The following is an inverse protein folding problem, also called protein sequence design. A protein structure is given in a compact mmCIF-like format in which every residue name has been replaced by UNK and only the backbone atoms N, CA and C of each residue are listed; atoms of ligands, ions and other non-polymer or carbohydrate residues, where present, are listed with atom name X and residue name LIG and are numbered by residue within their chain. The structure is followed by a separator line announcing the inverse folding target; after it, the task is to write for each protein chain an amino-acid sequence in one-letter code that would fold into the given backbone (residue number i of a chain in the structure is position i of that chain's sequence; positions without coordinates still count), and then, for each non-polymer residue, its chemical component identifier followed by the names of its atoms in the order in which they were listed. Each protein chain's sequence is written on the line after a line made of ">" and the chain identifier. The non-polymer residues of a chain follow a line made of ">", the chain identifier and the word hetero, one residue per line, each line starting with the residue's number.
data_IF_136263249221
#
_entry.id   IF_136263249221
#
_cell.length_a   1.000
_cell.length_b   1.000
_cell.length_c   1.000
_cell.angle_alpha   90.00
_cell.angle_beta   90.00
_cell.angle_gamma   90.00
#
_symmetry.space_group_name_H-M   'P 1'
#
loop_
_entity.id
_entity.type
_entity.pdbx_description
1 polymer ?
#
# COMPACT_ATOMS: atom_id res chain seq x y z
N UNK A 1 7.39 20.83 5.53
CA UNK A 1 8.16 20.59 6.94
C UNK A 1 9.30 20.22 6.36
N UNK A 2 10.34 20.05 6.83
CA UNK A 2 11.90 20.12 6.18
C UNK A 2 12.22 18.46 7.28
N UNK A 3 11.89 17.94 6.63
CA UNK A 3 12.48 16.43 6.67
C UNK A 3 13.43 15.96 6.67
N UNK A 4 14.64 16.82 5.95
CA UNK A 4 16.11 16.43 6.33
C UNK A 4 16.51 16.60 7.63
N UNK A 5 16.13 17.97 8.41
CA UNK A 5 16.14 18.09 9.78
C UNK A 5 15.54 17.56 10.67
N UNK A 6 14.10 17.12 10.40
CA UNK A 6 13.53 16.23 11.30
C UNK A 6 14.68 14.41 11.45
N UNK A 7 14.45 14.46 10.46
CA UNK A 7 15.40 12.69 10.32
C UNK A 7 16.57 12.81 10.46
N UNK A 8 17.15 13.85 11.08
CA UNK A 8 18.97 14.01 10.94
C UNK A 8 19.46 14.44 12.16
N UNK A 9 18.78 15.68 12.65
CA UNK A 9 19.57 16.67 13.70
C UNK A 9 17.89 16.80 14.71
N UNK A 10 17.15 16.49 14.32
CA UNK A 10 15.75 16.81 15.54
C UNK A 10 15.87 15.10 16.95
N UNK A 11 15.89 16.07 17.98
CA UNK A 11 15.83 15.03 19.14
C UNK A 11 14.48 13.78 19.05
N UNK A 12 14.86 13.05 20.00
CA UNK A 12 13.84 12.19 19.61
C UNK A 12 12.39 12.72 20.66
N UNK A 13 11.92 13.50 21.56
CA UNK A 13 11.02 13.81 21.83
C UNK A 13 9.99 14.63 20.49
N UNK A 14 10.89 16.03 20.41
CA UNK A 14 10.19 16.69 18.78
C UNK A 14 10.44 15.34 17.68
N UNK A 15 10.78 14.03 17.45
CA UNK A 15 9.72 13.40 16.37
C UNK A 15 9.17 12.24 16.86
N UNK A 16 8.67 12.27 18.39
CA UNK A 16 7.60 11.71 18.29
C UNK A 16 6.47 12.18 18.70
N UNK A 17 6.58 13.37 18.10
CA UNK A 17 4.65 14.36 18.09
C UNK A 17 4.54 13.56 16.47
N UNK A 18 3.41 13.19 16.78
CA UNK A 18 2.56 12.12 15.59
C UNK A 18 2.59 13.39 14.16
N UNK A 19 2.09 14.37 14.27
CA UNK A 19 2.17 15.33 13.04
C UNK A 19 3.66 15.04 12.17
N UNK A 20 4.93 15.09 12.87
CA UNK A 20 6.06 14.84 12.65
C UNK A 20 6.71 13.29 12.29
N UNK A 21 6.05 12.29 13.19
CA UNK A 21 6.77 10.62 13.40
C UNK A 21 6.19 10.33 11.95
N UNK A 22 4.86 10.61 11.64
CA UNK A 22 4.12 9.88 10.32
C UNK A 22 4.20 10.19 9.21
N UNK A 23 4.79 11.85 8.93
CA UNK A 23 5.57 11.94 7.39
C UNK A 23 7.01 11.51 7.07
N UNK A 24 7.79 11.56 8.53
CA UNK A 24 9.11 11.08 8.89
C UNK A 24 9.02 8.93 8.44
N UNK A 25 8.33 8.88 9.06
CA UNK A 25 8.24 7.00 8.96
C UNK A 25 8.13 7.03 7.07
N UNK A 26 7.15 7.47 6.80
CA UNK A 26 7.00 7.71 5.16
C UNK A 26 7.80 7.99 3.99
N UNK A 27 8.49 9.26 4.42
CA UNK A 27 9.73 9.61 4.04
C UNK A 27 11.00 8.40 3.74
N UNK A 28 10.98 7.99 5.02
CA UNK A 28 12.00 7.56 4.88
C UNK A 28 12.33 6.04 4.18
N UNK A 29 10.62 5.17 4.34
CA UNK A 29 10.47 4.14 3.60
C UNK A 29 10.41 4.55 2.27
N UNK A 30 9.91 5.50 1.53
CA UNK A 30 10.38 6.07 0.19
C UNK A 30 11.30 5.91 -0.26
N UNK A 31 12.06 6.83 0.27
CA UNK A 31 13.40 7.30 0.04
C UNK A 31 13.98 5.75 0.23
N UNK A 32 13.84 5.11 0.98
CA UNK A 32 15.16 3.95 0.90
C UNK A 32 14.25 2.92 -0.17
N UNK A 33 13.22 2.79 -0.32
CA UNK A 33 12.28 1.83 -1.69
C UNK A 33 13.14 2.12 -3.17
N UNK A 34 13.29 3.89 -3.05
CA UNK A 34 14.02 4.63 -4.40
C UNK A 34 15.49 3.73 -4.69
N UNK A 35 16.45 3.71 -3.40
CA UNK A 35 17.74 3.48 -3.37
C UNK A 35 18.06 1.82 -3.50
N UNK A 36 16.85 1.29 -3.15
CA UNK A 36 16.45 -0.69 -3.25
C UNK A 36 16.44 -0.43 -4.42
N UNK A 37 15.25 -0.25 -4.96
CA UNK A 37 14.69 -0.51 -6.16
C UNK A 37 14.78 1.19 -7.26
N UNK A 38 16.21 1.51 -8.15
CA UNK A 38 16.27 2.48 -8.63
C UNK A 38 14.97 3.10 -9.93
N UNK A 39 14.72 1.50 -10.36
CA UNK A 39 13.93 1.98 -11.34
C UNK A 39 12.40 1.25 -10.52
N UNK A 40 11.71 2.01 -10.36
CA UNK A 40 9.87 1.68 -9.55
C UNK A 40 9.82 0.48 -10.17
N UNK A 41 10.26 0.28 -11.90
CA UNK A 41 9.25 -1.18 -12.32
C UNK A 41 10.09 -2.42 -11.34
N UNK A 42 11.57 -2.00 -10.84
CA UNK A 42 12.14 -3.31 -10.57
C UNK A 42 11.56 -3.87 -9.59
N UNK A 43 11.23 -3.09 -8.92
CA UNK A 43 10.44 -3.68 -7.48
C UNK A 43 9.01 -5.03 -7.98
N UNK A 44 8.74 -4.32 -9.21
CA UNK A 44 6.72 -5.07 -9.42
C UNK A 44 7.51 -6.74 -9.82
N UNK A 45 8.57 -6.95 -10.33
CA UNK A 45 9.49 -8.22 -10.50
C UNK A 45 9.91 -9.05 -9.46
N UNK A 46 10.30 -8.35 -8.52
CA UNK A 46 10.81 -8.40 -6.96
C UNK A 46 10.25 -9.04 -5.95
N UNK A 47 8.97 -8.18 -6.08
CA UNK A 47 8.19 -8.01 -4.89
C UNK A 47 6.35 -8.63 -4.98
N UNK A 48 6.48 -9.68 -4.48
CA UNK A 48 5.23 -10.41 -4.60
C UNK A 48 3.76 -10.19 -3.96
N UNK A 49 4.22 -9.63 -2.65
CA UNK A 49 3.20 -8.81 -2.25
C UNK A 49 3.89 -7.63 -1.32
N UNK A 50 2.59 -6.56 -1.01
CA UNK A 50 3.26 -5.46 0.02
C UNK A 50 2.01 -5.42 1.04
N UNK A 51 2.58 -4.75 2.71
CA UNK A 51 1.58 -4.46 3.73
C UNK A 51 2.66 -3.79 4.48
N UNK A 52 1.76 -2.58 5.06
CA UNK A 52 2.48 -1.83 6.07
C UNK A 52 1.55 -1.57 7.33
N UNK A 53 2.11 -1.24 8.67
CA UNK A 53 1.54 -1.09 9.41
C UNK A 53 0.76 0.21 9.98
N UNK A 54 -0.62 -0.07 9.86
CA UNK A 54 -1.09 1.75 10.43
C UNK A 54 -0.19 2.51 9.01
N UNK A 55 0.75 3.42 9.41
CA UNK A 55 0.75 4.69 8.91
C UNK A 55 1.80 3.98 7.46
N UNK A 56 1.99 2.79 8.01
CA UNK A 56 2.95 2.09 6.89
C UNK A 56 2.22 1.57 5.75
N UNK A 57 0.89 1.33 5.89
CA UNK A 57 0.11 1.05 4.70
C UNK A 57 -0.13 2.10 3.30
N UNK A 58 0.70 3.64 3.62
CA UNK A 58 0.63 4.42 2.72
C UNK A 58 1.86 4.21 2.17
N UNK A 59 2.59 3.71 2.62
CA UNK A 59 4.19 3.74 1.89
C UNK A 59 3.64 2.27 1.37
N UNK A 60 3.51 1.41 1.41
CA UNK A 60 2.44 0.11 0.99
C UNK A 60 1.66 0.30 -0.33
N UNK A 61 1.13 1.81 -0.29
CA UNK A 61 0.24 2.04 -1.39
C UNK A 61 0.73 2.67 -2.37
N UNK A 62 1.89 3.30 -1.95
CA UNK A 62 2.75 3.96 -3.07
C UNK A 62 3.79 2.76 -3.60
N UNK A 63 4.54 2.12 -2.64
CA UNK A 63 4.71 1.08 -3.09
C UNK A 63 4.53 -0.07 -3.99
N UNK A 64 3.38 -0.02 -4.38
CA UNK A 64 2.22 -0.63 -5.22
C UNK A 64 1.62 0.10 -6.30
N UNK A 65 2.23 1.26 -5.97
CA UNK A 65 1.47 2.13 -7.56
C UNK A 65 0.49 3.18 -7.48
N UNK A 66 -0.45 2.72 -6.24
CA UNK A 66 -1.63 3.34 -6.31
C UNK A 66 -1.71 5.18 -5.95
N UNK A 67 -0.65 5.60 -5.06
CA UNK A 67 -0.21 6.72 -4.98
C UNK A 67 1.14 7.36 -5.39
N UNK A 68 1.15 8.15 -5.79
CA UNK A 68 2.64 8.69 -6.15
C UNK A 68 3.05 9.28 -4.79
N UNK A 69 4.41 9.45 -5.32
CA UNK A 69 5.40 9.67 -3.79
C UNK A 69 5.10 11.41 -2.78
N UNK A 70 4.64 12.33 -4.29
CA UNK A 70 4.05 13.86 -3.47
C UNK A 70 2.81 13.35 -2.68
N UNK A 71 2.05 13.17 -3.28
CA UNK A 71 0.41 12.49 -2.61
C UNK A 71 0.59 11.98 -1.35
N UNK A 72 1.01 11.06 -1.11
CA UNK A 72 1.62 10.03 -0.08
C UNK A 72 2.01 10.87 0.77
N UNK A 73 3.14 11.98 0.38
CA UNK A 73 3.62 13.12 1.33
C UNK A 73 3.10 14.05 2.08
N UNK A 74 1.44 14.34 0.79
CA UNK A 74 0.51 15.16 1.58
C UNK A 74 -0.44 14.16 2.36
N UNK A 75 -0.78 13.47 2.14
CA UNK A 75 -1.91 12.50 2.71
C UNK A 75 -1.43 12.42 4.02
N UNK A 76 -0.13 11.80 4.25
CA UNK A 76 0.27 11.69 5.64
C UNK A 76 0.68 12.48 6.39
N UNK A 77 1.34 14.04 5.85
CA UNK A 77 0.86 14.86 6.44
C UNK A 77 0.00 15.52 7.39
N UNK A 78 -0.95 15.46 6.12
CA UNK A 78 -2.90 16.20 6.62
C UNK A 78 -3.57 14.56 7.37
N UNK A 79 -2.78 13.62 7.97
CA UNK A 79 -2.53 12.70 8.42
C UNK A 79 -2.76 12.75 10.02
N UNK A 80 -1.25 12.77 10.12
CA UNK A 80 -0.01 13.20 11.29
C UNK A 80 -1.11 14.68 11.94
N UNK A 81 -1.11 15.51 11.21
CA UNK A 81 -1.76 16.72 11.76
C UNK A 81 -3.28 16.61 12.31
N UNK A 82 -4.01 16.14 11.34
CA UNK A 82 -5.43 15.64 12.18
C UNK A 82 -5.76 14.65 13.06
N UNK A 83 -4.92 13.81 12.92
CA UNK A 83 -4.82 13.03 14.20
C UNK A 83 -4.18 13.07 15.62
N UNK A 84 -2.42 14.18 15.87
CA UNK A 84 -2.58 14.63 16.46
C UNK A 84 -3.57 15.75 16.78
N UNK A 85 -4.42 16.79 16.57
CA UNK A 85 -5.32 17.71 16.55
C UNK A 85 -6.78 16.71 17.70
N UNK A 86 -7.43 15.75 16.62
CA UNK A 86 -8.14 15.06 17.19
C UNK A 86 -8.09 14.16 18.53
N UNK A 87 -6.61 13.91 18.80
CA UNK A 87 -6.46 13.76 19.89
C UNK A 87 -6.34 14.26 21.35
N UNK A 88 -6.08 15.89 20.95
CA UNK A 88 -5.87 17.05 21.66
C UNK A 88 -7.44 17.00 22.18
N UNK A 89 -8.26 16.53 21.50
CA UNK A 89 -9.80 16.86 22.01
C UNK A 89 -10.41 16.36 23.62
N UNK A 90 -10.02 14.84 23.78
CA UNK A 90 -9.99 14.19 24.76
C UNK A 90 -9.12 13.37 25.52
N UNK A 91 -8.39 13.53 26.51
CA UNK A 91 -7.54 12.45 26.86
C UNK A 91 -7.63 10.99 26.85
N UNK A 92 -6.96 10.85 25.83
CA UNK A 92 -7.48 9.14 25.25
C UNK A 92 -5.85 8.11 25.07
N UNK A 93 -5.76 7.36 25.34
CA UNK A 93 -4.53 6.75 25.17
C UNK A 93 -4.27 5.12 24.78
N UNK A 94 -3.24 4.34 24.69
CA UNK A 94 -3.31 3.31 24.25
C UNK A 94 -2.51 2.49 25.13
N UNK A 95 -2.37 0.76 25.59
CA UNK A 95 -1.81 -0.05 26.15
C UNK A 95 -1.52 -1.14 25.72
N UNK A 96 -0.63 -1.61 25.16
CA UNK A 96 -0.25 -3.14 24.72
C UNK A 96 -0.41 -3.89 25.60
N UNK A 97 -1.40 -5.44 25.42
CA UNK A 97 -1.43 -6.49 26.21
C UNK A 97 -0.71 -7.49 25.55
N UNK A 98 -0.24 -8.05 26.03
CA UNK A 98 0.74 -9.26 25.86
C UNK A 98 0.50 -10.74 26.75
N UNK A 99 0.51 -11.45 25.76
CA UNK A 99 -0.02 -12.91 26.40
C UNK A 99 -1.74 -12.38 26.59
N UNK A 100 -2.26 -13.53 27.92
CA UNK A 100 -3.36 -13.65 27.97
C UNK A 100 -4.47 -14.77 26.60
N UNK A 101 -5.34 -15.44 26.97
CA UNK A 101 -6.04 -15.65 26.49
C UNK A 101 -6.95 -15.07 25.16
N UNK A 102 -6.61 -15.10 24.10
CA UNK A 102 -7.51 -13.86 23.19
C UNK A 102 -8.74 -13.19 23.28
N UNK A 103 -9.80 -14.25 23.62
CA UNK A 103 -11.21 -14.05 23.72
C UNK A 103 -11.08 -13.91 25.16
N UNK A 104 -10.96 -13.79 25.94
CA UNK A 104 -10.71 -13.40 27.86
C UNK A 104 -10.24 -11.95 27.33
N UNK A 105 -9.34 -11.63 26.63
CA UNK A 105 -8.94 -10.18 26.43
C UNK A 105 -9.87 -9.39 25.65
N UNK A 106 -10.44 -9.81 24.79
CA UNK A 106 -11.31 -8.80 24.07
C UNK A 106 -12.50 -8.79 24.60
N UNK A 107 -12.78 -10.09 25.63
CA UNK A 107 -14.13 -9.97 26.76
C UNK A 107 -13.76 -8.62 27.54
N UNK A 108 -12.51 -8.06 27.90
CA UNK A 108 -12.30 -7.90 29.29
C UNK A 108 -12.11 -6.44 28.45
N UNK A 109 -11.59 -5.94 27.23
CA UNK A 109 -12.04 -4.79 26.54
C UNK A 109 -13.11 -4.40 26.55
N UNK A 110 -13.93 -5.43 25.90
CA UNK A 110 -15.47 -4.77 25.49
C UNK A 110 -16.22 -4.44 27.07
N UNK A 111 -15.36 -5.23 28.25
CA UNK A 111 -16.89 -4.89 29.63
C UNK A 111 -16.32 -3.18 29.99
N UNK A 112 -14.95 -2.91 29.79
CA UNK A 112 -14.34 -1.84 29.77
C UNK A 112 -14.59 -0.20 28.96
N UNK A 113 -15.09 -0.66 27.56
CA UNK A 113 -15.63 0.28 26.60
C UNK A 113 -14.40 0.40 25.87
N UNK A 114 -13.17 -0.49 25.88
CA UNK A 114 -11.93 -0.24 25.16
C UNK A 114 -12.15 -0.43 23.82
N UNK A 115 -11.72 0.01 22.55
CA UNK A 115 -11.27 -0.55 21.46
C UNK A 115 -9.88 -1.66 21.47
N UNK A 116 -10.14 -2.60 20.66
CA UNK A 116 -8.90 -3.64 20.49
C UNK A 116 -8.20 -2.72 19.43
N UNK A 117 -7.55 -1.48 19.35
CA UNK A 117 -6.90 -0.53 18.14
C UNK A 117 -5.80 -1.72 17.31
N UNK A 118 -5.41 -2.36 17.63
CA UNK A 118 -4.66 -2.79 17.37
C UNK A 118 -4.46 -4.95 17.32
N UNK A 119 -4.88 -5.37 16.64
CA UNK A 119 -4.38 -6.94 16.42
C UNK A 119 -3.14 -7.30 15.94
N UNK A 120 -2.11 -7.54 16.81
CA UNK A 120 -1.04 -7.52 16.02
C UNK A 120 -0.56 -9.19 15.66
N UNK A 121 -1.76 -9.74 16.16
CA UNK A 121 -0.81 -11.52 16.11
C UNK A 121 -0.27 -11.72 17.17
N UNK A 122 0.24 -13.11 17.33
CA UNK A 122 1.41 -13.08 18.60
C UNK A 122 0.93 -13.27 19.97
N UNK A 123 -0.17 -13.21 20.12
CA UNK A 123 -0.66 -12.78 21.33
C UNK A 123 -0.43 -11.71 21.94
N UNK A 124 -0.64 -10.36 20.85
CA UNK A 124 -0.19 -9.25 21.09
C UNK A 124 -1.42 -8.32 20.60
N UNK A 125 -2.07 -7.70 21.57
CA UNK A 125 -3.09 -6.57 20.64
C UNK A 125 -3.14 -5.42 21.79
N UNK A 126 -3.37 -4.56 21.13
CA UNK A 126 -3.33 -3.03 21.33
C UNK A 126 -4.92 -2.39 22.30
N UNK A 127 -5.01 -2.04 23.23
CA UNK A 127 -6.56 -1.62 24.01
C UNK A 127 -6.20 0.12 23.68
N UNK A 128 -7.43 0.51 23.54
CA UNK A 128 -7.16 1.84 23.21
C UNK A 128 -8.80 3.09 23.71
N UNK A 129 -8.79 3.18 23.95
CA UNK A 129 -9.55 4.46 24.86
C UNK A 129 -9.48 5.73 25.30
N UNK A 130 -10.25 6.06 26.49
CA UNK A 130 -10.17 7.37 27.47
C UNK A 130 -8.80 6.91 28.63
N UNK A 131 -8.30 7.68 29.16
CA UNK A 131 -7.18 7.01 30.04
C UNK A 131 -8.29 6.40 31.30
N UNK A 132 -9.23 6.67 32.00
CA UNK A 132 -10.31 6.50 33.20
C UNK A 132 -10.41 4.86 32.43
N UNK A 133 -10.72 4.64 31.23
CA UNK A 133 -10.95 2.83 31.42
C UNK A 133 -9.71 2.25 31.00
N UNK A 134 -8.63 2.62 30.46
CA UNK A 134 -7.24 2.17 30.49
C UNK A 134 -7.09 1.76 31.91
N UNK A 135 -7.06 2.68 32.72
CA UNK A 135 -6.97 2.70 33.95
C UNK A 135 -7.64 1.41 35.02
N UNK A 136 -9.02 0.75 34.83
CA UNK A 136 -9.83 0.25 34.73
C UNK A 136 -9.25 -1.08 34.41
N UNK A 137 -8.89 -0.93 33.10
CA UNK A 137 -8.14 -2.25 32.57
C UNK A 137 -7.11 -2.85 33.15
N UNK A 138 -6.25 -1.91 33.78
CA UNK A 138 -5.18 -2.27 34.31
C UNK A 138 -5.09 -2.51 36.28
N UNK A 139 -6.56 -2.17 36.60
CA UNK A 139 -7.03 -2.34 38.19
C UNK A 139 -7.50 -3.73 37.82
N UNK A 140 -7.85 -4.75 36.99
CA UNK A 140 -8.40 -5.77 36.31
C UNK A 140 -8.03 -6.66 35.23
N UNK A 141 -6.53 -6.98 35.19
CA UNK A 141 -5.97 -7.36 33.77
C UNK A 141 -6.76 -8.51 33.72
N UNK A 142 -6.78 -8.86 32.01
CA UNK A 142 -6.82 -10.20 31.66
C UNK A 142 -5.93 -11.25 32.49
N UNK A 143 -6.22 -12.55 32.36
CA UNK A 143 -5.53 -13.27 33.17
C UNK A 143 -4.13 -13.68 32.78
N UNK A 144 -3.03 -13.61 33.14
CA UNK A 144 -1.94 -14.30 32.33
C UNK A 144 -1.13 -13.29 31.27
N UNK A 145 -1.89 -12.07 30.91
CA UNK A 145 -1.95 -10.54 30.16
C UNK A 145 -0.38 -10.14 31.24
N UNK A 146 -0.12 -9.28 30.14
CA UNK A 146 1.03 -8.03 30.57
C UNK A 146 0.46 -7.00 30.06
N UNK A 147 0.47 -5.45 31.00
CA UNK A 147 0.43 -4.42 30.40
C UNK A 147 1.41 -3.32 30.09
N UNK A 148 1.32 -2.70 29.26
CA UNK A 148 2.36 -1.78 28.76
C UNK A 148 1.58 -0.81 28.20
N UNK A 149 1.35 0.38 29.18
CA UNK A 149 1.24 2.05 28.58
C UNK A 149 2.23 2.03 27.03
N UNK A 150 1.57 2.46 26.33
CA UNK A 150 2.23 2.78 24.69
C UNK A 150 2.27 4.71 25.00
N UNK A 151 3.54 4.93 24.62
CA UNK A 151 3.80 6.66 24.88
C UNK A 151 3.44 7.05 23.21
N UNK A 152 2.16 7.26 23.18
CA UNK A 152 1.70 7.85 21.97
C UNK A 152 0.27 9.23 22.31
N UNK A 153 0.35 9.74 21.54
CA UNK A 153 -0.96 11.01 21.57
C UNK A 153 -2.31 10.87 21.78
N UNK A 154 -2.52 9.81 21.46
CA UNK A 154 -4.25 9.29 21.74
C UNK A 154 -4.46 7.84 21.25
N UNK A 155 -5.90 7.61 21.70
CA UNK A 155 -6.38 6.63 21.30
C UNK A 155 -6.26 6.21 19.80
N UNK A 156 -5.27 5.67 18.81
CA UNK A 156 -5.54 5.68 18.07
C UNK A 156 -6.71 4.69 17.29
N UNK A 157 -6.53 4.61 15.65
CA UNK A 157 -7.73 3.38 15.42
C UNK A 157 -9.43 3.29 15.80
N UNK A 158 -9.44 4.11 16.94
CA UNK A 158 -11.11 4.34 17.47
C UNK A 158 -11.41 5.58 17.11
N UNK A 159 -13.12 5.34 17.52
CA UNK A 159 -14.03 6.58 17.50
C UNK A 159 -13.58 7.63 17.54
N UNK A 160 -12.27 8.37 18.72
CA UNK A 160 -11.87 9.24 19.20
C UNK A 160 -11.30 10.10 17.71
N UNK A 161 -10.68 9.07 16.88
CA UNK A 161 -10.22 9.81 15.64
C UNK A 161 -11.51 9.76 14.81
N UNK A 162 -12.41 9.76 14.79
CA UNK A 162 -13.38 10.07 13.68
C UNK A 162 -13.15 11.74 13.34
N UNK A 163 -13.11 12.80 14.10
CA UNK A 163 -12.44 14.14 13.26
C UNK A 163 -11.61 13.68 12.44
N UNK A 164 -10.14 13.13 12.39
CA UNK A 164 -9.10 12.87 11.27
C UNK A 164 -10.05 12.47 9.96
N UNK A 165 -10.72 11.81 10.48
CA UNK A 165 -11.18 10.94 8.99
C UNK A 165 -12.11 11.98 8.09
N UNK A 166 -12.88 12.92 9.20
CA UNK A 166 -13.58 14.22 7.93
C UNK A 166 -12.56 14.95 7.54
N UNK A 167 -11.39 15.70 8.13
CA UNK A 167 -10.11 15.91 6.63
C UNK A 167 -9.89 15.33 5.86
N UNK A 168 -9.39 13.84 6.49
CA UNK A 168 -8.80 13.05 5.16
C UNK A 168 -10.20 12.64 4.19
N UNK A 169 -11.04 12.77 4.52
CA UNK A 169 -12.44 12.36 3.39
C UNK A 169 -12.36 13.35 2.97
N UNK A 170 -12.20 14.59 2.94
CA UNK A 170 -12.10 15.89 1.92
C UNK A 170 -10.81 16.17 1.34
N UNK A 171 -10.02 15.90 1.85
CA UNK A 171 -8.37 15.58 0.90
C UNK A 171 -8.57 14.48 -0.27
N UNK A 172 -9.33 13.32 0.03
CA UNK A 172 -9.36 12.05 -0.67
C UNK A 172 -9.95 12.48 -2.09
N UNK A 173 -10.84 13.41 -2.50
CA UNK A 173 -11.68 14.23 -3.22
C UNK A 173 -10.85 14.76 -3.84
N UNK A 174 -9.13 14.83 -4.12
CA UNK A 174 -7.89 15.31 -4.50
C UNK A 174 -7.32 14.75 -4.96
N UNK A 175 -7.44 13.39 -4.31
CA UNK A 175 -6.02 12.54 -4.93
C UNK A 175 -6.68 11.74 -6.28
N UNK A 176 -5.82 11.38 -6.83
CA UNK A 176 -5.92 10.28 -8.25
C UNK A 176 -5.19 9.49 -7.62
N UNK A 177 -6.10 7.91 -8.00
CA UNK A 177 -5.65 6.67 -7.70
C UNK A 177 -5.23 6.22 -9.15
N UNK A 178 -4.01 4.98 -8.63
CA UNK A 178 -4.30 3.99 -9.52
C UNK A 178 -4.63 2.41 -8.77
N UNK A 179 -5.10 1.69 -10.22
CA UNK A 179 -4.72 0.02 -9.20
C UNK A 179 -3.33 -0.42 -8.78
N UNK A 180 -3.43 -1.20 -8.01
CA UNK A 180 -2.20 -2.19 -7.55
C UNK A 180 -1.37 -2.22 -8.47
N UNK A 181 -0.36 -2.42 -8.39
CA UNK A 181 0.73 -2.95 -9.40
C UNK A 181 1.29 -4.50 -8.72
N UNK A 182 1.35 -4.81 -7.45
CA UNK A 182 1.51 -5.30 -6.30
C UNK A 182 0.63 -6.02 -5.50
N UNK A 183 0.28 -7.25 -5.05
CA UNK A 183 -0.42 -7.25 -4.08
C UNK A 183 -0.52 -6.58 -2.91
N UNK A 184 -1.23 -5.53 -2.08
CA UNK A 184 -1.39 -4.99 -1.30
C UNK A 184 -2.70 -5.28 -0.20
N UNK A 185 -2.27 -6.08 0.95
CA UNK A 185 -2.54 -6.65 2.01
C UNK A 185 -3.24 -5.62 2.75
N UNK A 186 -4.32 -5.36 2.95
CA UNK A 186 -4.98 -4.51 3.82
C UNK A 186 -5.44 -4.67 6.09
N UNK A 187 -4.94 -3.27 6.39
CA UNK A 187 -4.98 -3.70 7.91
C UNK A 187 -6.66 -3.89 8.29
N UNK A 188 -7.42 -3.60 7.10
CA UNK A 188 -8.65 -3.31 7.70
C UNK A 188 -9.29 -5.28 7.96
N UNK A 189 -9.03 -5.75 7.27
CA UNK A 189 -9.45 -7.60 7.11
C UNK A 189 -8.37 -8.54 6.22
N UNK A 190 -7.42 -7.89 6.25
CA UNK A 190 -6.22 -8.58 5.72
C UNK A 190 -6.10 -9.37 4.44
N UNK A 191 -7.55 -8.63 3.88
CA UNK A 191 -7.58 -9.03 2.28
C UNK A 191 -6.31 -8.15 1.54
N UNK A 192 -6.13 -8.96 0.11
CA UNK A 192 -5.67 -8.62 -0.64
C UNK A 192 -6.72 -7.26 -1.61
N UNK A 193 -6.12 -6.47 -1.63
CA UNK A 193 -7.22 -5.12 -2.29
C UNK A 193 -6.29 -4.76 -3.74
N UNK A 194 -7.28 -4.61 -4.82
CA UNK A 194 -6.64 -4.10 -6.23
C UNK A 194 -6.78 -2.64 -6.45
N UNK A 195 -8.47 -2.37 -6.50
CA UNK A 195 -8.50 -1.22 -6.87
C UNK A 195 -8.28 0.25 -6.00
N UNK A 196 -7.02 0.91 -6.51
CA UNK A 196 -6.55 2.30 -6.07
C UNK A 196 -7.79 3.45 -5.44
N UNK A 197 -8.52 3.04 -5.53
CA UNK A 197 -9.86 4.31 -4.97
C UNK A 197 -10.09 3.16 -3.59
N UNK A 198 -10.71 2.06 -3.97
CA UNK A 198 -11.06 0.76 -2.64
C UNK A 198 -9.62 1.06 -1.23
N UNK A 199 -8.24 1.30 -2.32
CA UNK A 199 -7.16 1.44 -0.69
C UNK A 199 -7.35 2.77 -0.41
N UNK A 200 -7.28 3.65 -1.26
CA UNK A 200 -7.87 5.18 -0.51
C UNK A 200 -8.69 5.12 0.31
N UNK A 201 -9.50 4.59 0.16
CA UNK A 201 -10.95 5.02 0.94
C UNK A 201 -10.60 3.97 2.32
N UNK A 202 -9.84 2.96 2.36
CA UNK A 202 -9.49 2.23 3.28
C UNK A 202 -8.48 2.75 3.84
N UNK A 203 -7.65 3.77 3.82
CA UNK A 203 -6.40 4.80 3.96
C UNK A 203 -7.00 5.88 4.67
N UNK A 204 -8.19 6.20 4.43
CA UNK A 204 -8.79 7.35 5.14
C UNK A 204 -9.87 6.57 6.31
N UNK A 205 -10.25 5.46 6.56
CA UNK A 205 -11.38 5.07 7.16
C UNK A 205 -10.45 4.09 8.25
N UNK A 206 -9.13 3.76 8.10
CA UNK A 206 -8.18 3.30 8.68
C UNK A 206 -7.63 4.20 10.02
N UNK A 207 -8.14 5.24 10.15
CA UNK A 207 -7.14 6.23 11.16
C UNK A 207 -8.28 6.04 12.54
N UNK A 208 -9.52 6.11 12.11
CA UNK A 208 -10.65 5.13 13.03
C UNK A 208 -11.62 3.96 13.20
N UNK A 209 -11.08 2.82 12.58
CA UNK A 209 -10.63 1.50 12.79
C UNK A 209 -9.48 0.79 12.63
N UNK A 210 -9.59 -0.57 13.91
CA UNK A 210 -8.97 -1.40 13.62
C UNK A 210 -7.78 -1.96 12.82
N UNK A 211 -6.42 -1.92 13.19
CA UNK A 211 -6.00 -2.75 12.45
C UNK A 211 -5.42 -4.46 12.61
N UNK A 212 -6.07 -4.93 11.89
CA UNK A 212 -5.73 -6.54 12.04
C UNK A 212 -4.29 -7.19 11.27
N UNK A 213 -3.60 -6.51 12.13
CA UNK A 213 -2.25 -7.31 11.62
C UNK A 213 -2.66 -8.56 11.51
N UNK A 214 -2.72 -9.23 12.76
CA UNK A 214 -3.55 -10.49 12.11
C UNK A 214 -3.82 -11.37 11.46
N UNK A 215 -5.04 -10.77 10.77
CA UNK A 215 -5.10 -11.11 9.46
C UNK A 215 -4.00 -11.05 8.22
N UNK A 216 -3.72 -9.57 8.37
CA UNK A 216 -2.47 -9.30 7.33
C UNK A 216 -1.46 -10.66 7.25
N UNK A 217 -0.74 -10.91 8.01
CA UNK A 217 0.01 -11.93 8.74
C UNK A 217 -0.38 -13.20 8.28
N UNK A 218 -2.12 -13.73 8.51
CA UNK A 218 -2.55 -14.80 8.17
C UNK A 218 -2.44 -14.81 6.18
N UNK A 219 -2.68 -13.72 5.67
CA UNK A 219 -2.52 -13.55 4.90
C UNK A 219 -1.24 -13.73 3.78
N UNK A 220 -0.32 -13.39 4.35
CA UNK A 220 1.28 -13.89 3.92
C UNK A 220 1.33 -15.06 3.95
N UNK A 221 0.66 -15.93 5.08
CA UNK A 221 0.94 -17.19 5.39
C UNK A 221 0.30 -17.94 4.08
N UNK A 222 -0.93 -17.79 3.81
CA UNK A 222 -1.56 -17.93 2.53
C UNK A 222 -1.58 -17.87 1.28
N UNK A 223 -0.80 -16.68 1.15
CA UNK A 223 0.30 -16.18 0.12
C UNK A 223 2.06 -17.36 -0.18
N UNK A 224 2.00 -18.20 0.63
CA UNK A 224 3.28 -19.24 0.69
C UNK A 224 4.13 -17.83 0.76
N UNK A 225 4.62 -16.59 2.01
CA UNK A 225 5.45 -15.67 1.89
C UNK A 225 6.69 -16.86 1.77
N UNK A 226 7.79 -16.67 1.54
CA UNK A 226 9.20 -17.35 2.11
C UNK A 226 9.98 -16.37 2.67
N UNK A 227 9.99 -14.59 2.44
CA UNK A 227 10.66 -13.80 2.98
C UNK A 227 9.74 -12.71 3.31
N UNK A 228 10.19 -11.61 4.24
CA UNK A 228 9.65 -10.72 4.44
C UNK A 228 10.76 -9.55 4.95
N UNK A 229 11.05 -8.69 3.82
CA UNK A 229 11.89 -7.39 4.26
C UNK A 229 11.16 -6.17 4.77
N UNK A 230 11.72 -5.53 6.24
CA UNK A 230 11.01 -4.78 6.69
C UNK A 230 11.65 -3.64 6.18
N UNK A 231 11.33 -2.38 5.75
CA UNK A 231 11.42 -0.67 5.47
C UNK A 231 11.98 -0.16 6.65
N UNK A 232 13.16 0.82 6.94
CA UNK A 232 13.14 1.64 8.12
C UNK A 232 11.89 2.65 8.52
N UNK A 233 11.58 2.67 9.92
CA UNK A 233 12.84 1.93 10.69
C UNK A 233 12.01 0.40 11.24
N UNK A 234 13.30 -0.30 10.41
CA UNK A 234 12.75 -1.82 10.36
C UNK A 234 13.10 -2.31 11.96
N UNK A 235 12.46 -3.71 11.99
CA UNK A 235 12.69 -4.25 13.39
C UNK A 235 11.34 -4.76 14.08
N UNK A 236 10.60 -3.98 14.02
CA UNK A 236 8.79 -4.30 14.67
C UNK A 236 8.67 -5.17 13.91
N UNK A 237 8.51 -5.37 12.78
CA UNK A 237 6.98 -5.91 12.16
C UNK A 237 7.65 -7.43 11.86
N UNK A 238 9.47 -7.64 12.01
CA UNK A 238 10.18 -8.59 11.01
C UNK A 238 10.40 -9.23 13.22
N UNK A 239 10.51 -8.90 13.85
CA UNK A 239 10.14 -9.32 15.17
C UNK A 239 8.60 -10.18 15.45
N UNK A 240 7.34 -9.67 14.84
CA UNK A 240 6.22 -9.78 15.04
C UNK A 240 6.52 -11.12 14.06
N UNK A 241 6.89 -11.03 12.95
CA UNK A 241 6.63 -12.10 11.87
C UNK A 241 7.60 -13.75 12.30
N UNK A 242 8.29 -13.23 12.99
CA UNK A 242 9.42 -14.43 13.59
C UNK A 242 8.81 -15.07 14.70
N UNK A 243 7.60 -14.75 14.98
CA UNK A 243 7.00 -15.16 16.60
C UNK A 243 5.80 -16.13 15.68
N UNK A 244 5.45 -15.50 14.84
CA UNK A 244 3.97 -15.96 13.54
C UNK A 244 4.29 -17.00 12.57
N UNK A 245 5.01 -16.75 12.08
CA UNK A 245 5.55 -17.09 10.51
C UNK A 245 6.72 -18.12 10.33
N UNK A 246 6.58 -19.82 10.86
CA UNK A 246 7.53 -20.27 10.94
C UNK A 246 8.06 -20.57 9.61
N UNK A 247 9.55 -20.46 9.48
CA UNK A 247 10.13 -20.84 8.34
C UNK A 247 10.08 -19.80 7.80
N UNK A 248 9.86 -18.48 7.81
CA UNK A 248 9.93 -17.56 6.67
C UNK A 248 10.72 -16.78 7.06
N UNK A 249 12.15 -16.05 6.25
CA UNK A 249 13.13 -15.88 6.79
C UNK A 249 13.04 -14.17 6.58
N UNK A 250 13.20 -13.75 7.33
CA UNK A 250 13.15 -11.90 7.57
C UNK A 250 14.16 -11.18 7.38
N UNK A 251 14.18 -9.99 6.69
CA UNK A 251 15.42 -8.80 7.37
C UNK A 251 14.80 -7.12 7.06
N UNK A 252 15.35 -7.23 8.34
CA UNK A 252 15.23 -5.42 9.08
C UNK A 252 16.06 -4.91 8.41
N UNK A 253 16.01 -4.01 7.21
CA UNK A 253 16.41 -3.11 6.93
C UNK A 253 17.24 -1.59 7.57
N UNK A 254 18.04 -1.56 8.17
CA UNK A 254 18.30 -0.48 9.62
C UNK A 254 19.06 0.74 8.90
N UNK A 255 20.40 0.37 8.06
CA UNK A 255 21.02 0.96 7.61
C UNK A 255 21.28 0.95 6.35
N UNK A 256 22.19 2.05 5.49
CA UNK A 256 22.67 1.74 4.02
C UNK A 256 23.49 1.22 3.43
N UNK A 257 24.21 1.06 4.39
CA UNK A 257 25.27 -0.54 4.37
C UNK A 257 24.92 -1.60 3.76
N UNK A 258 23.52 -1.94 4.33
CA UNK A 258 22.98 -3.38 4.20
C UNK A 258 21.78 -3.31 2.99
N UNK A 259 22.21 -2.36 1.96
CA UNK A 259 21.17 -2.29 0.64
C UNK A 259 21.36 -2.87 -0.31
N UNK A 260 22.98 -3.76 -0.33
CA UNK A 260 23.12 -5.07 -1.52
C UNK A 260 22.80 -5.99 -1.00
N UNK A 261 22.77 -6.58 0.29
CA UNK A 261 22.15 -7.35 1.31
C UNK A 261 20.19 -7.68 0.89
N UNK A 262 19.86 -6.35 1.16
CA UNK A 262 18.85 -6.66 0.91
C UNK A 262 18.19 -6.80 -0.62
N UNK A 263 18.92 -6.19 -1.54
CA UNK A 263 18.53 -6.72 -2.79
C UNK A 263 18.81 -8.04 -2.83
N UNK A 264 20.14 -8.64 -2.33
CA UNK A 264 20.29 -10.49 -2.24
C UNK A 264 19.33 -11.00 -1.49
N UNK A 265 18.47 -10.64 -0.68
CA UNK A 265 17.34 -10.75 0.10
C UNK A 265 16.23 -11.09 -1.33
N UNK A 266 15.91 -9.77 -1.43
CA UNK A 266 14.84 -9.67 -2.80
C UNK A 266 14.48 -10.72 -3.70
N UNK A 267 16.16 -10.63 -4.03
CA UNK A 267 16.06 -11.91 -5.52
C UNK A 267 16.11 -13.34 -4.93
N UNK A 268 16.03 -13.43 -3.81
CA UNK A 268 16.59 -15.13 -3.07
C UNK A 268 15.10 -15.21 -3.05
N UNK A 269 13.76 -14.58 -2.48
CA UNK A 269 12.85 -14.34 -2.12
C UNK A 269 11.49 -14.23 -2.72
N UNK A 270 11.82 -12.48 -4.11
CA UNK A 270 10.84 -12.19 -4.66
C UNK A 270 10.66 -12.94 -5.54
N UNK A 271 9.23 -13.04 -5.91
CA UNK A 271 8.33 -13.23 -7.17
C UNK A 271 7.80 -12.20 -7.74
N UNK A 272 7.31 -12.40 -8.81
CA UNK A 272 6.84 -11.35 -9.69
C UNK A 272 5.19 -11.60 -9.59
N UNK A 273 4.82 -10.66 -8.89
CA UNK A 273 3.06 -10.29 -8.12
C UNK A 273 2.40 -10.70 -9.59
N UNK A 274 1.70 -12.24 -9.29
CA UNK A 274 0.60 -12.51 -10.11
C UNK A 274 -0.69 -11.86 -9.97
N UNK A 275 -0.82 -10.22 -9.31
CA UNK A 275 -1.54 -9.14 -9.96
C UNK A 275 -1.04 -9.01 -11.19
N UNK A 276 -1.54 -9.78 -12.46
CA UNK A 276 -1.50 -9.52 -13.72
C UNK A 276 -0.50 -7.98 -14.07
N UNK A 277 0.80 -8.20 -14.11
CA UNK A 277 1.50 -7.41 -15.21
C UNK A 277 0.57 -6.93 -16.17
N UNK A 278 -0.09 -7.44 -16.98
CA UNK A 278 -1.06 -7.67 -17.69
C UNK A 278 -2.17 -6.48 -17.54
N UNK A 279 -1.96 -5.18 -17.85
CA UNK A 279 -2.93 -4.45 -17.87
C UNK A 279 -4.53 -5.01 -18.44
N UNK A 280 -5.53 -4.64 -17.61
CA UNK A 280 -6.98 -5.53 -17.62
C UNK A 280 -7.52 -5.35 -19.16
N UNK A 281 -6.31 -4.29 -20.06
CA UNK A 281 -6.42 -3.67 -21.39
C UNK A 281 -5.20 -3.10 -21.94
N UNK A 282 -5.21 -3.42 -22.90
CA UNK A 282 -3.96 -2.14 -23.56
C UNK A 282 -4.92 -1.72 -24.77
N UNK A 283 -4.09 -0.18 -25.48
CA UNK A 283 -4.62 0.20 -26.40
C UNK A 283 -3.24 0.81 -27.18
N UNK A 284 -3.66 0.41 -28.37
CA UNK A 284 -3.35 0.79 -29.31
C UNK A 284 -3.34 2.20 -30.17
N UNK A 285 -2.62 3.72 -30.14
CA UNK A 285 -2.94 4.61 -30.82
C UNK A 285 -2.20 5.05 -32.03
N UNK A 286 -2.58 5.92 -32.58
CA UNK A 286 -2.51 6.38 -33.91
C UNK A 286 -0.87 7.17 -33.82
N UNK A 287 0.13 6.68 -34.64
CA UNK A 287 1.13 7.31 -34.53
C UNK A 287 1.41 8.61 -34.89
N UNK A 288 0.53 8.77 -36.24
CA UNK A 288 0.50 10.26 -37.07
C UNK A 288 -0.88 10.81 -37.26
N UNK A 289 -1.54 11.70 -37.89
CA UNK A 289 -1.98 11.97 -38.50
C UNK A 289 -2.46 11.53 -40.11
N UNK A 290 -3.45 10.95 -40.49
CA UNK A 290 -3.59 10.79 -41.49
C UNK A 290 -4.97 9.59 -41.60
N UNK A 291 -4.97 9.24 -42.67
CA UNK A 291 -6.27 7.55 -42.73
C UNK A 291 -5.79 6.39 -42.40
N UNK A 292 -6.40 5.92 -41.70
CA UNK A 292 -5.98 4.73 -40.70
C UNK A 292 -6.61 3.73 -42.00
N UNK A 293 -5.87 2.67 -42.28
CA UNK A 293 -6.32 1.56 -43.30
C UNK A 293 -5.72 0.43 -42.27
N UNK A 294 -6.53 -0.48 -42.23
CA UNK A 294 -6.45 -1.80 -41.48
C UNK A 294 -5.66 -2.92 -42.14
N UNK A 295 -4.76 -3.63 -41.86
CA UNK A 295 -4.00 -4.92 -42.53
C UNK A 295 -4.96 -5.98 -42.36
N UNK A 296 -5.47 -6.44 -43.60
CA UNK A 296 -6.26 -7.71 -43.40
C UNK A 296 -7.43 -7.60 -42.66
N UNK A 297 -8.30 -8.33 -42.91
CA UNK A 297 -9.74 -9.11 -41.51
C UNK A 297 -9.39 -9.21 -40.26
N UNK A 298 -8.68 -8.08 -39.00
CA UNK A 298 -8.79 -8.69 -38.06
C UNK A 298 -9.90 -8.54 -37.07
N UNK A 299 -10.61 -9.78 -37.01
CA UNK A 299 -12.13 -8.86 -36.54
C UNK A 299 -11.44 -9.02 -34.66
N UNK A 300 -12.99 -8.84 -34.11
CA UNK A 300 -12.12 -8.72 -32.55
C UNK A 300 -12.30 -10.13 -32.24
N UNK A 301 -11.54 -10.50 -30.88
CA UNK A 301 -11.32 -11.91 -30.76
C UNK A 301 -9.91 -12.00 -31.49
N UNK A 302 -9.88 -11.71 -32.45
CA UNK A 302 -8.03 -12.12 -33.22
C UNK A 302 -7.06 -11.56 -32.71
N UNK A 303 -5.99 -12.84 -32.06
CA UNK A 303 -4.91 -12.58 -31.98
C UNK A 303 -3.90 -11.93 -32.47
N UNK A 304 -2.69 -10.97 -31.89
CA UNK A 304 -1.93 -10.46 -32.33
C UNK A 304 -0.59 -10.72 -31.57
N UNK A 305 0.35 -11.15 -32.54
CA UNK A 305 2.11 -11.36 -31.94
C UNK A 305 2.58 -10.28 -31.85
N UNK A 306 3.67 -9.65 -30.53
CA UNK A 306 4.57 -9.16 -30.46
C UNK A 306 5.37 -8.42 -31.52
N UNK A 307 4.89 -7.39 -32.09
CA UNK A 307 5.50 -6.62 -32.95
C UNK A 307 4.96 -6.26 -34.47
N UNK A 308 3.58 -7.00 -34.26
CA UNK A 308 2.52 -7.73 -35.61
C UNK A 308 2.06 -6.23 -35.71
N UNK A 309 2.10 -5.67 -37.17
CA UNK A 309 1.44 -4.46 -37.79
C UNK A 309 0.28 -4.73 -37.99
N UNK A 310 -0.72 -4.31 -36.86
CA UNK A 310 -2.03 -4.15 -37.27
C UNK A 310 -3.05 -3.08 -38.65
N UNK A 311 -2.07 -2.33 -38.83
CA UNK A 311 -2.41 -1.40 -39.95
C UNK A 311 -1.86 -0.37 -40.27
N UNK A 312 -2.09 0.78 -40.93
CA UNK A 312 -0.98 1.58 -41.26
C UNK A 312 -2.01 3.61 -41.19
N UNK A 313 -1.21 4.09 -40.86
CA UNK A 313 -1.83 5.26 -41.00
C UNK A 313 -1.57 6.32 -42.07
N UNK A 314 -1.81 6.27 -43.19
CA UNK A 314 -1.76 7.16 -44.45
C UNK A 314 -1.60 8.35 -44.43
N UNK A 315 -1.06 9.52 -45.36
CA UNK A 315 -1.16 10.80 -45.29
C UNK A 315 -0.44 11.43 -46.81
N UNK A 316 -0.59 12.16 -46.93
CA UNK A 316 0.05 12.87 -48.21
C UNK A 316 1.58 12.48 -48.04
N UNK A 317 2.90 12.55 -47.26
CA UNK A 317 3.84 12.54 -47.31
C UNK A 317 4.00 11.03 -47.38
N UNK A 318 3.32 10.28 -47.00
CA UNK A 318 3.47 8.38 -46.94
C UNK A 318 2.34 7.92 -46.05
N UNK A 319 2.84 6.44 -45.68
CA UNK A 319 1.87 5.98 -44.49
C UNK A 319 3.40 5.10 -43.28
N UNK A 320 2.78 5.38 -42.40
CA UNK A 320 3.27 5.34 -40.83
C UNK A 320 2.64 3.54 -40.61
N UNK A 321 3.39 2.44 -40.31
CA UNK A 321 2.83 1.28 -39.56
C UNK A 321 2.58 1.96 -37.99
N UNK A 322 1.19 0.73 -37.78
CA UNK A 322 0.93 1.01 -36.43
C UNK A 322 1.38 -0.54 -35.98
N UNK A 323 2.69 -1.04 -35.20
CA UNK A 323 2.55 -1.91 -34.40
C UNK A 323 1.98 -2.72 -33.50
N UNK A 324 1.97 -3.62 -32.91
CA UNK A 324 1.22 -4.31 -31.84
C UNK A 324 2.72 -4.32 -30.42
N UNK A 325 3.15 -3.67 -30.32
CA UNK A 325 4.34 -4.07 -29.70
C UNK A 325 4.75 -4.81 -28.93
N UNK A 326 3.31 -5.62 -28.17
CA UNK A 326 3.04 -6.54 -26.72
C UNK A 326 2.56 -7.70 -27.14
N UNK A 327 2.23 -7.38 -28.59
CA UNK A 327 0.88 -8.48 -28.74
C UNK A 327 -0.49 -8.32 -27.86
N UNK A 328 -1.13 -8.89 -28.05
CA UNK A 328 -2.45 -9.66 -27.23
C UNK A 328 -3.74 -9.68 -27.93
N UNK A 329 -4.80 -10.04 -27.45
CA UNK A 329 -6.12 -10.70 -28.20
C UNK A 329 -7.06 -9.04 -28.96
N UNK A 330 -7.39 -8.98 -30.08
CA UNK A 330 -8.11 -7.34 -29.60
C UNK A 330 -9.76 -7.48 -29.08
N UNK A 331 -9.79 -6.73 -28.36
CA UNK A 331 -11.15 -7.05 -27.74
C UNK A 331 -12.16 -5.57 -28.36
N UNK A 332 -11.89 -4.32 -29.17
CA UNK A 332 -12.86 -3.54 -29.53
C UNK A 332 -12.06 -2.78 -30.75
N UNK A 333 -12.44 -1.98 -31.64
CA UNK A 333 -11.50 -1.42 -32.67
C UNK A 333 -13.01 -0.15 -32.11
N UNK A 334 -11.60 0.91 -31.98
CA UNK A 334 -12.03 2.20 -31.80
C UNK A 334 -12.51 3.23 -32.93
N UNK A 335 -11.82 2.56 -34.32
CA UNK A 335 -12.00 3.25 -35.17
C UNK A 335 -12.23 2.31 -36.55
N UNK A 336 -12.75 2.94 -37.59
CA UNK A 336 -13.22 1.73 -38.74
C UNK A 336 -12.07 1.87 -39.78
N UNK A 337 -11.80 1.09 -40.69
CA UNK A 337 -11.03 1.38 -42.29
C UNK A 337 -11.79 2.33 -42.76
N UNK A 338 -10.52 3.21 -42.86
CA UNK A 338 -10.83 4.55 -43.84
C UNK A 338 -11.27 5.72 -42.66
N UNK A 339 -10.91 5.76 -41.18
CA UNK A 339 -11.50 6.86 -40.45
C UNK A 339 -9.79 7.77 -40.69
N UNK A 340 -10.13 8.96 -40.30
CA UNK A 340 -9.31 9.79 -40.04
C UNK A 340 -8.76 9.94 -38.83
N UNK A 341 -7.39 9.77 -38.10
CA UNK A 341 -7.01 9.79 -37.06
C UNK A 341 -5.82 10.93 -36.78
N UNK A 342 -5.94 11.20 -35.57
CA UNK A 342 -4.75 12.09 -35.07
C UNK A 342 -4.03 11.63 -34.11
N UNK A 343 -2.76 12.03 -34.01
CA UNK A 343 -1.47 11.24 -33.02
C UNK A 343 -1.95 11.38 -31.40
N UNK A 344 -2.19 9.65 -31.26
CA UNK A 344 -2.74 9.58 -29.66
C UNK A 344 -3.89 9.09 -30.15
N UNK A 345 -4.77 9.35 -30.87
CA UNK A 345 -5.85 9.20 -31.30
C UNK A 345 -5.89 7.23 -31.05
N UNK A 346 -6.74 7.17 -29.80
CA UNK A 346 -6.98 5.85 -29.50
C UNK A 346 -7.55 4.55 -31.01
N UNK A 347 -7.26 3.97 -31.24
CA UNK A 347 -7.58 3.18 -32.45
C UNK A 347 -8.51 1.69 -32.01
N UNK A 348 -7.53 1.03 -31.20
CA UNK A 348 -7.87 -0.53 -31.20
C UNK A 348 -7.48 -0.45 -29.22
N UNK A 349 -8.38 -1.33 -28.90
CA UNK A 349 -8.50 -1.94 -27.08
C UNK A 349 -8.10 -3.70 -27.63
N UNK A 350 -6.65 -3.78 -26.63
CA UNK A 350 -6.48 -5.64 -26.67
C UNK A 350 -6.35 -5.95 -25.41
N UNK A 351 -6.60 -7.59 -25.22
CA UNK A 351 -6.03 -7.83 -24.07
C UNK A 351 -4.92 -8.69 -23.88
N UNK A 352 -4.25 -8.05 -23.44
CA UNK A 352 -3.24 -8.96 -23.55
C UNK A 352 -3.05 -10.28 -23.06
N UNK A 353 -2.72 -11.17 -23.26
CA UNK A 353 -2.58 -12.42 -23.12
C UNK A 353 -1.07 -12.36 -21.63
N UNK A 354 -1.36 -13.41 -21.13
CA UNK A 354 -0.56 -13.94 -19.65
C UNK A 354 0.38 -15.40 -20.85
N UNK A 355 1.88 -14.59 -20.99
CA UNK A 355 3.05 -15.76 -21.30
C UNK A 355 3.13 -16.56 -20.13
#
# INVERSE_FOLDING_TARGET
>A
MDLPFYGTKADVETIRDTAVAQPLLVASSLVTALALFPHPADAFGRIGAVAGHSVGEIAAATGAGVLSAEQAMVFVRERGRAMADASAVTPTGMTAILGGERDEVLSALDQHGLTAANDNGGGQLVAAGTLAQLEALAAQPPAKARLRPLSVAGAFHTLHMRPAVAVLSRLARAITTHDTRTRLISNRDGQVVHSGREVLRRLVDQVSRPVRWDLCLQTMSDLQVTGILEMPPAGTLTAIAKRQLKGVDTFALTSPDQLDDARTFADKHGDTSLLDASPTWRMLVSPAKGTFEQTGELPEGSRLTAGEVIGEVANLRGATPVPAPYGGTIVEWIVSDGDLVSPGQPLVRLHPESE
#
